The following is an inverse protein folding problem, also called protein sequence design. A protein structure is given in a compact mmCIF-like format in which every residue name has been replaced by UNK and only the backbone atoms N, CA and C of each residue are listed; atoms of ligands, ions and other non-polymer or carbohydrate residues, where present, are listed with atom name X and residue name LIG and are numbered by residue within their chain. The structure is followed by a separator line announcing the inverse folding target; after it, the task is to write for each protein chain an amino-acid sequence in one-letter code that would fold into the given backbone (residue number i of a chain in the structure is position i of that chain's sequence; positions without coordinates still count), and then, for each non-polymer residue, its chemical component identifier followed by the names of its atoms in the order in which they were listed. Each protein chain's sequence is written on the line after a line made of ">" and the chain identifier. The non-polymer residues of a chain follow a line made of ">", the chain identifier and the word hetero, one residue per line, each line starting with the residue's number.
data_IF_162180890738
#
_entry.id   IF_162180890738
#
_cell.length_a   1.000
_cell.length_b   1.000
_cell.length_c   1.000
_cell.angle_alpha   90.00
_cell.angle_beta   90.00
_cell.angle_gamma   90.00
#
_symmetry.space_group_name_H-M   'P 1'
#
loop_
_entity.id
_entity.type
_entity.pdbx_description
1 polymer ?
#
# COMPACT_ATOMS: atom_id res chain seq x y z
N UNK A 1 5.11 -4.21 31.93
CA UNK A 1 5.78 -5.52 31.64
C UNK A 1 6.56 -5.20 30.47
N UNK A 2 7.54 -6.07 29.81
CA UNK A 2 8.06 -6.03 28.53
C UNK A 2 6.91 -6.28 27.34
N UNK A 3 5.60 -6.92 27.62
CA UNK A 3 4.79 -7.20 26.65
C UNK A 3 3.90 -6.10 26.89
N UNK A 4 3.63 -5.04 27.58
CA UNK A 4 3.13 -4.16 27.24
C UNK A 4 3.40 -3.00 26.43
N UNK A 5 5.00 -2.96 26.95
CA UNK A 5 5.95 -1.60 25.72
C UNK A 5 6.01 -2.74 24.50
N UNK A 6 6.00 -3.53 24.44
CA UNK A 6 5.92 -4.07 23.15
C UNK A 6 4.31 -4.10 21.89
N UNK A 7 3.41 -3.59 22.82
CA UNK A 7 2.19 -3.16 22.32
C UNK A 7 1.76 -2.21 22.02
N UNK A 8 2.45 -1.38 22.97
CA UNK A 8 2.23 0.57 22.53
C UNK A 8 3.19 0.55 21.28
N UNK A 9 4.68 0.12 21.05
CA UNK A 9 5.43 0.31 20.05
C UNK A 9 4.33 -0.45 18.78
N UNK A 10 3.89 -1.47 18.67
CA UNK A 10 3.13 -1.92 17.52
C UNK A 10 1.74 -0.97 17.31
N UNK A 11 1.69 -0.65 17.96
CA UNK A 11 0.40 0.44 18.12
C UNK A 11 1.08 1.66 17.80
N UNK A 12 1.85 3.01 18.11
CA UNK A 12 2.78 3.49 17.95
C UNK A 12 3.21 3.04 16.12
N UNK A 13 3.79 2.10 15.79
CA UNK A 13 4.07 1.73 13.98
C UNK A 13 2.83 1.54 13.38
N UNK A 14 1.56 1.22 13.84
CA UNK A 14 0.30 1.59 12.70
C UNK A 14 0.07 2.93 12.87
N UNK A 15 -0.36 3.28 13.59
CA UNK A 15 -0.13 4.81 13.26
C UNK A 15 0.67 5.61 12.47
N UNK A 16 1.97 5.89 12.37
CA UNK A 16 2.82 5.76 11.50
C UNK A 16 2.76 5.48 10.11
N UNK A 17 2.66 3.98 10.26
CA UNK A 17 2.11 3.40 8.64
C UNK A 17 0.70 4.20 8.25
N UNK A 18 -0.28 4.36 8.76
CA UNK A 18 -1.61 4.70 8.44
C UNK A 18 -1.21 6.39 8.31
N UNK A 19 -0.50 6.91 9.02
CA UNK A 19 -0.44 8.61 8.51
C UNK A 19 0.52 8.65 7.41
N UNK A 20 1.59 7.64 7.01
CA UNK A 20 2.16 7.37 5.60
C UNK A 20 1.35 7.43 4.40
N UNK A 21 -0.03 6.35 4.80
CA UNK A 21 -0.92 6.03 3.77
C UNK A 21 -2.31 7.37 3.43
N UNK A 22 -1.99 8.20 4.67
CA UNK A 22 -2.64 9.35 4.17
C UNK A 22 -2.34 10.25 3.64
N UNK A 23 -1.00 10.53 3.58
CA UNK A 23 0.06 11.53 2.71
C UNK A 23 0.18 11.02 1.05
N UNK A 24 0.12 9.56 1.14
CA UNK A 24 0.36 9.07 -0.06
C UNK A 24 -1.00 9.06 -0.71
N UNK A 25 -2.24 9.38 -0.23
CA UNK A 25 -3.76 9.52 -0.54
C UNK A 25 -3.95 11.31 -1.11
N UNK A 26 -3.15 12.04 -0.11
CA UNK A 26 -3.12 13.39 -0.43
C UNK A 26 -2.63 13.53 -1.50
N UNK A 27 -1.27 13.00 -1.89
CA UNK A 27 -0.05 13.33 -2.92
C UNK A 27 -0.85 12.82 -4.23
N UNK A 28 -1.43 11.84 -4.44
CA UNK A 28 -2.67 11.31 -5.41
C UNK A 28 -3.47 11.93 -5.53
N UNK A 29 -4.20 12.57 -4.25
CA UNK A 29 -5.45 13.53 -4.91
C UNK A 29 -4.57 15.08 -5.31
N UNK A 30 -3.39 15.22 -4.91
CA UNK A 30 -2.79 16.99 -5.22
C UNK A 30 -2.58 16.37 -6.94
N UNK A 31 -1.98 15.73 -7.26
CA UNK A 31 -1.65 15.11 -8.66
C UNK A 31 -2.92 14.61 -9.63
N UNK A 32 -3.50 14.27 -9.28
CA UNK A 32 -5.16 14.46 -10.18
C UNK A 32 -5.80 15.27 -10.24
N UNK A 33 -6.07 16.40 -8.89
CA UNK A 33 -7.08 17.43 -9.32
C UNK A 33 -6.11 18.44 -9.76
N UNK A 34 -5.14 19.06 -8.56
CA UNK A 34 -4.79 20.05 -8.62
C UNK A 34 -3.61 20.61 -9.84
N UNK A 35 -2.94 19.55 -9.81
CA UNK A 35 -1.78 19.38 -11.23
C UNK A 35 -2.24 19.59 -12.36
N UNK A 36 -3.22 18.58 -12.62
CA UNK A 36 -3.75 19.04 -14.04
C UNK A 36 -4.72 20.32 -14.15
N UNK A 37 -4.70 20.98 -13.00
CA UNK A 37 -5.20 22.16 -13.07
C UNK A 37 -4.26 23.66 -13.77
N UNK A 38 -3.27 23.24 -12.75
CA UNK A 38 -2.13 24.38 -13.20
C UNK A 38 -1.67 23.78 -14.78
N UNK A 39 -0.79 22.65 -15.27
CA UNK A 39 -1.04 22.19 -16.82
C UNK A 39 -2.11 22.82 -17.72
N UNK A 40 -3.00 22.53 -17.32
CA UNK A 40 -4.21 23.83 -18.45
C UNK A 40 -4.03 24.94 -18.03
N UNK A 41 -3.48 25.80 -17.44
CA UNK A 41 -3.49 27.21 -17.21
C UNK A 41 -2.15 27.51 -17.49
N UNK A 42 -0.85 26.59 -17.45
CA UNK A 42 0.54 27.38 -17.92
C UNK A 42 1.27 26.31 -18.79
N UNK A 43 0.82 26.74 -20.12
CA UNK A 43 1.67 25.99 -21.36
C UNK A 43 2.98 26.27 -21.41
N UNK A 44 3.80 26.06 -20.79
CA UNK A 44 5.65 26.32 -20.70
C UNK A 44 6.71 25.68 -19.75
N UNK A 45 7.40 25.16 -20.03
CA UNK A 45 7.84 24.20 -19.45
C UNK A 45 7.77 23.46 -18.71
N UNK A 46 7.43 22.31 -19.05
CA UNK A 46 7.25 20.70 -18.47
C UNK A 46 8.59 20.45 -17.88
N UNK A 47 9.28 20.00 -17.17
CA UNK A 47 10.42 19.29 -17.43
C UNK A 47 10.38 17.83 -17.17
N UNK A 48 11.03 17.17 -17.66
CA UNK A 48 11.05 15.78 -18.30
C UNK A 48 11.03 14.63 -17.35
N UNK A 49 10.76 15.09 -16.37
CA UNK A 49 10.87 14.12 -15.06
C UNK A 49 8.77 14.17 -14.51
N UNK A 50 8.49 14.80 -15.02
CA UNK A 50 6.56 15.38 -14.70
C UNK A 50 5.86 14.84 -15.70
N UNK A 51 6.02 13.90 -16.83
CA UNK A 51 5.67 12.85 -17.65
C UNK A 51 4.47 11.32 -17.29
N UNK A 52 5.56 10.70 -16.34
CA UNK A 52 4.94 9.60 -15.99
C UNK A 52 5.30 9.08 -14.70
N UNK A 53 4.47 9.65 -13.83
CA UNK A 53 4.39 9.10 -12.09
C UNK A 53 3.28 8.13 -12.51
N UNK A 54 3.76 7.09 -13.21
CA UNK A 54 3.25 5.69 -13.25
C UNK A 54 1.97 5.15 -12.27
N UNK A 55 0.86 5.38 -12.98
CA UNK A 55 -0.24 5.15 -11.65
C UNK A 55 -0.41 3.89 -11.29
N UNK A 56 0.16 2.92 -11.86
CA UNK A 56 0.68 1.69 -11.90
C UNK A 56 1.68 0.89 -10.34
N UNK A 57 2.58 2.05 -10.54
CA UNK A 57 3.76 2.20 -9.56
C UNK A 57 2.98 2.71 -8.10
N UNK A 58 2.05 3.72 -8.10
CA UNK A 58 1.63 4.58 -7.19
C UNK A 58 0.30 3.54 -6.30
N UNK A 59 -0.61 2.74 -7.15
CA UNK A 59 -1.35 1.64 -6.91
C UNK A 59 -0.51 0.22 -5.91
N UNK A 60 0.55 0.05 -6.28
CA UNK A 60 1.51 -0.93 -6.08
C UNK A 60 1.72 -0.73 -4.68
N UNK A 61 2.07 0.56 -4.64
CA UNK A 61 2.75 1.35 -3.08
C UNK A 61 1.44 1.58 -2.07
N UNK A 62 0.71 1.70 -2.40
CA UNK A 62 -0.80 1.48 -1.74
C UNK A 62 -1.06 0.35 -1.30
N UNK A 63 -1.25 -0.72 -1.92
CA UNK A 63 -1.58 -2.12 -1.77
C UNK A 63 -0.59 -2.56 -1.02
N UNK A 64 0.66 -2.78 -1.42
CA UNK A 64 1.56 -2.87 -0.29
C UNK A 64 1.88 -2.34 0.96
N UNK A 65 1.45 -1.16 1.17
CA UNK A 65 1.24 -0.31 2.71
C UNK A 65 0.18 -0.89 3.50
N UNK A 66 -0.93 -1.20 2.83
CA UNK A 66 -2.08 -1.68 3.24
C UNK A 66 -2.19 -2.89 3.77
N UNK A 67 -0.91 -3.59 2.98
CA UNK A 67 -0.92 -5.20 3.66
C UNK A 67 0.18 -5.39 4.85
N UNK A 68 1.09 -4.46 4.69
CA UNK A 68 1.93 -4.36 6.20
C UNK A 68 1.33 -3.30 7.04
N UNK A 69 0.07 -2.75 7.04
CA UNK A 69 -0.48 -2.32 8.07
C UNK A 69 -1.38 -3.95 8.95
N UNK A 70 -1.91 -4.40 7.82
CA UNK A 70 -2.72 -5.53 8.46
C UNK A 70 -1.71 -6.72 9.09
N UNK A 71 -0.95 -6.76 8.45
CA UNK A 71 0.55 -7.37 9.36
C UNK A 71 0.51 -7.39 10.74
N UNK A 72 0.91 -5.99 11.22
CA UNK A 72 1.10 -5.63 12.16
C UNK A 72 -0.17 -5.53 13.36
N UNK A 73 -1.13 -5.51 12.65
CA UNK A 73 -2.39 -5.79 13.70
C UNK A 73 -2.92 -7.03 13.81
N UNK A 74 -2.32 -8.43 13.22
CA UNK A 74 -2.33 -9.53 13.36
C UNK A 74 -1.08 -10.07 14.23
N UNK A 75 -0.05 -9.66 14.38
CA UNK A 75 1.37 -9.98 14.97
C UNK A 75 0.81 -9.40 16.42
N UNK A 76 -0.63 -8.21 16.76
CA UNK A 76 -0.99 -7.90 17.82
C UNK A 76 -1.49 -8.65 18.42
N UNK A 77 -2.70 -8.92 17.86
CA UNK A 77 -3.07 -10.60 18.01
C UNK A 77 -2.70 -11.55 18.00
N UNK A 78 -1.43 -11.87 18.09
CA UNK A 78 -0.37 -13.34 18.25
C UNK A 78 -0.30 -13.24 19.76
N UNK A 79 0.11 -11.99 20.26
CA UNK A 79 0.98 -11.23 21.00
C UNK A 79 0.27 -11.64 22.47
N UNK A 80 -1.30 -11.10 22.55
CA UNK A 80 -2.03 -11.21 23.39
C UNK A 80 -2.86 -12.23 23.31
N UNK A 81 -2.81 -12.97 22.08
CA UNK A 81 -3.42 -14.68 22.28
C UNK A 81 -2.05 -15.53 22.93
N UNK A 82 -0.90 -14.85 23.31
CA UNK A 82 0.22 -15.77 23.68
C UNK A 82 -0.22 -16.46 25.06
N UNK A 83 0.02 -17.94 25.37
CA UNK A 83 -0.42 -18.63 26.38
C UNK A 83 -1.75 -19.08 26.19
N UNK A 84 -2.65 -18.68 25.26
CA UNK A 84 -3.77 -19.33 25.08
C UNK A 84 -3.85 -20.56 23.21
N UNK A 85 -4.36 -21.61 24.29
CA UNK A 85 -4.36 -22.73 23.25
C UNK A 85 -5.69 -22.49 21.67
N UNK A 86 -6.47 -21.47 22.29
CA UNK A 86 -7.58 -20.83 21.59
C UNK A 86 -7.06 -19.99 20.82
N UNK A 87 -7.17 -19.98 19.11
CA UNK A 87 -7.99 -18.45 18.26
C UNK A 87 -9.18 -18.59 18.25
N UNK A 88 -9.59 -17.31 18.73
CA UNK A 88 -10.97 -16.61 18.80
C UNK A 88 -11.36 -16.20 16.74
N UNK A 89 -12.65 -15.96 17.01
CA UNK A 89 -13.03 -16.01 16.13
C UNK A 89 -13.18 -14.82 15.15
N UNK A 90 -12.74 -13.64 15.79
CA UNK A 90 -12.05 -12.06 15.32
C UNK A 90 -11.05 -12.28 14.75
N UNK A 91 -9.69 -12.90 16.08
CA UNK A 91 -8.31 -13.08 15.15
C UNK A 91 -8.50 -14.27 13.49
N UNK A 92 -8.77 -15.50 13.42
CA UNK A 92 -9.74 -16.21 12.15
C UNK A 92 -10.35 -15.38 11.16
N UNK A 93 -10.94 -14.58 11.72
CA UNK A 93 -11.31 -13.18 10.34
C UNK A 93 -10.41 -12.50 10.13
N UNK A 94 -9.22 -11.98 10.74
CA UNK A 94 -8.09 -10.78 10.55
C UNK A 94 -7.25 -11.63 9.43
N UNK A 95 -6.88 -13.01 10.11
CA UNK A 95 -6.04 -13.54 9.38
C UNK A 95 -6.75 -14.24 7.89
N UNK A 96 -7.80 -14.50 7.49
CA UNK A 96 -8.79 -14.48 6.46
C UNK A 96 -8.81 -13.02 5.49
N UNK A 97 -8.71 -12.01 6.19
CA UNK A 97 -8.87 -10.40 5.62
C UNK A 97 -7.38 -10.72 4.83
N UNK A 98 -6.64 -10.87 5.92
CA UNK A 98 -5.06 -10.65 5.32
C UNK A 98 -4.77 -11.26 4.40
N UNK A 99 -5.18 -12.48 4.25
CA UNK A 99 -4.59 -13.45 2.89
C UNK A 99 -5.54 -13.04 1.76
N UNK A 100 -6.60 -12.20 2.19
CA UNK A 100 -7.31 -11.71 0.85
C UNK A 100 -6.24 -10.74 0.34
N UNK A 101 -5.82 -9.83 1.48
CA UNK A 101 -5.66 -8.70 0.96
C UNK A 101 -4.28 -9.07 0.06
N UNK A 102 -3.32 -10.00 0.62
CA UNK A 102 -2.00 -10.15 0.07
C UNK A 102 -2.41 -11.22 -1.42
N UNK A 103 -3.28 -11.64 -1.61
CA UNK A 103 -3.72 -11.98 -2.83
C UNK A 103 -3.96 -11.18 -3.98
N UNK A 104 -4.87 -10.21 -3.26
CA UNK A 104 -4.95 -8.93 -4.31
C UNK A 104 -3.71 -8.49 -4.77
N UNK A 105 -2.73 -8.29 -3.62
CA UNK A 105 -1.12 -7.74 -3.99
C UNK A 105 -0.68 -8.33 -4.77
N UNK A 106 -0.67 -9.59 -4.67
CA UNK A 106 -0.09 -10.61 -5.54
C UNK A 106 -0.85 -10.37 -7.51
N UNK A 107 -2.01 -10.23 -7.53
CA UNK A 107 -2.75 -10.53 -9.09
C UNK A 107 -2.20 -8.68 -9.32
N UNK A 108 -2.10 -7.68 -8.08
CA UNK A 108 -1.93 -6.62 -8.81
C UNK A 108 -0.63 -6.83 -9.40
N UNK A 109 -0.12 -7.29 -8.80
CA UNK A 109 2.15 -7.33 -9.28
C UNK A 109 1.87 -8.35 -10.50
N UNK A 110 1.20 -9.12 -10.66
CA UNK A 110 1.23 -10.16 -11.93
C UNK A 110 0.20 -9.18 -12.89
N UNK A 111 -0.42 -8.65 -12.69
CA UNK A 111 -0.89 -7.77 -13.74
C UNK A 111 -0.22 -6.45 -14.50
N UNK A 112 1.01 -6.24 -13.59
CA UNK A 112 1.79 -4.85 -13.98
C UNK A 112 2.77 -5.52 -14.94
N UNK A 113 3.24 -6.44 -14.01
CA UNK A 113 4.35 -7.57 -14.90
C UNK A 113 4.28 -8.06 -16.37
N UNK A 114 2.94 -8.26 -16.74
CA UNK A 114 2.14 -8.73 -17.80
C UNK A 114 2.09 -7.30 -18.47
N UNK A 115 1.65 -6.39 -18.34
CA UNK A 115 1.26 -5.06 -19.00
C UNK A 115 3.15 -5.24 -19.65
N UNK A 116 3.78 -4.76 -18.60
CA UNK A 116 5.06 -4.32 -18.82
C UNK A 116 5.60 -5.37 -20.28
N UNK A 117 5.69 -6.70 -20.19
CA UNK A 117 5.77 -7.45 -21.10
C UNK A 117 5.04 -7.35 -22.26
N UNK A 118 4.11 -7.16 -22.76
CA UNK A 118 2.97 -6.49 -23.58
C UNK A 118 3.83 -5.23 -24.55
N UNK A 119 4.90 -4.74 -23.51
CA UNK A 119 5.38 -3.53 -24.35
C UNK A 119 6.50 -3.66 -25.33
N UNK A 120 7.01 -4.65 -25.26
CA UNK A 120 8.40 -4.98 -25.56
C UNK A 120 7.92 -5.86 -26.93
N UNK A 121 6.86 -5.43 -28.26
CA UNK A 121 6.83 -6.16 -29.21
C UNK A 121 6.44 -4.74 -30.47
N UNK A 122 7.39 -4.18 -30.96
CA UNK A 122 7.10 -2.92 -31.88
C UNK A 122 8.30 -2.26 -32.47
N UNK A 123 9.23 -2.78 -33.00
CA UNK A 123 9.60 -2.57 -34.40
C UNK A 123 10.55 -1.45 -34.50
N UNK A 124 11.88 -1.96 -34.34
CA UNK A 124 13.11 -1.20 -34.87
C UNK A 124 13.89 -2.42 -36.19
N UNK A 125 13.27 -1.51 -37.66
CA UNK A 125 13.46 -2.48 -38.83
C UNK A 125 13.46 -0.71 -39.49
#
# INVERSE_FOLDING_TARGET
>A
TPQSFTLDLLALLDLTLLANLILMVIFAGYENFVSRIDVATESKDRPHWMGTIDFSGLKIKLIGSLVAISVIELLKDFIELSGQDHVGGGTKWRIVIHLTFVASGVLFALMDWIADKREFHGTHS
#
